data_IF_384898813333
#
_entry.id   IF_384898813333
#
_cell.length_a   1.000
_cell.length_b   1.000
_cell.length_c   1.000
_cell.angle_alpha   90.00
_cell.angle_beta   90.00
_cell.angle_gamma   90.00
#
_symmetry.space_group_name_H-M   'P 1'
#
loop_
_entity.id
_entity.type
_entity.pdbx_description
1 polymer ?
#
# COMPACT_ATOMS: atom_id res chain seq x y z
N UNK A 1 23.08 9.33 -15.71
CA UNK A 1 23.67 10.29 -16.16
C UNK A 1 23.98 10.48 -17.28
N UNK A 2 23.35 9.30 -18.07
CA UNK A 2 24.52 8.95 -19.85
C UNK A 2 22.95 9.87 -20.55
N UNK A 3 21.64 9.65 -19.87
CA UNK A 3 20.77 9.84 -20.84
C UNK A 3 20.06 11.53 -21.16
N UNK A 4 20.64 12.36 -20.46
CA UNK A 4 20.37 13.57 -20.05
C UNK A 4 21.59 14.54 -20.93
N UNK A 5 22.48 14.11 -20.89
CA UNK A 5 24.01 14.14 -21.72
C UNK A 5 23.81 14.41 -23.58
N UNK A 6 22.87 13.24 -23.65
CA UNK A 6 22.95 12.78 -24.32
C UNK A 6 21.27 13.64 -25.18
N UNK A 7 20.43 14.06 -24.78
CA UNK A 7 19.33 15.07 -25.15
C UNK A 7 20.10 16.51 -25.55
N UNK A 8 21.19 17.00 -24.50
CA UNK A 8 21.87 18.00 -25.25
C UNK A 8 22.70 17.95 -25.94
N UNK A 9 23.40 16.81 -26.27
CA UNK A 9 23.73 16.71 -27.54
C UNK A 9 23.01 16.76 -28.80
N UNK A 10 22.04 16.58 -28.83
CA UNK A 10 21.26 16.37 -29.96
C UNK A 10 20.52 17.98 -30.31
N UNK A 11 20.41 18.30 -28.63
CA UNK A 11 19.78 19.94 -29.25
C UNK A 11 20.67 20.72 -29.70
N UNK A 12 22.28 20.63 -29.38
CA UNK A 12 23.28 20.95 -29.66
C UNK A 12 24.00 21.15 -31.75
N UNK A 13 23.15 19.80 -32.02
CA UNK A 13 23.45 19.45 -33.24
C UNK A 13 22.15 19.78 -34.02
N UNK A 14 21.16 20.52 -33.58
CA UNK A 14 20.35 21.05 -33.94
C UNK A 14 19.13 20.54 -34.72
N UNK A 15 19.35 18.53 -34.17
CA UNK A 15 18.36 17.96 -33.84
C UNK A 15 17.09 18.10 -33.11
N UNK A 16 16.20 19.03 -33.20
CA UNK A 16 14.88 19.56 -32.22
C UNK A 16 14.09 18.45 -31.81
N UNK A 17 13.62 17.75 -32.70
CA UNK A 17 12.74 16.24 -32.57
C UNK A 17 13.37 15.34 -32.07
N UNK A 18 14.23 14.53 -32.18
CA UNK A 18 14.83 13.67 -31.28
C UNK A 18 16.17 14.24 -30.26
N UNK A 19 15.69 15.36 -29.97
CA UNK A 19 16.23 16.47 -28.64
C UNK A 19 14.86 15.99 -28.01
N UNK A 20 14.00 16.66 -28.44
CA UNK A 20 12.65 16.67 -27.59
C UNK A 20 12.18 15.49 -27.40
N UNK A 21 12.17 14.05 -28.03
CA UNK A 21 12.18 13.16 -27.96
C UNK A 21 12.66 12.29 -26.36
N UNK A 22 14.30 13.13 -26.89
CA UNK A 22 15.22 12.51 -25.55
C UNK A 22 14.88 13.18 -24.46
N UNK A 23 14.52 14.23 -24.07
CA UNK A 23 14.68 15.16 -22.72
C UNK A 23 13.46 14.32 -22.52
N UNK A 24 12.07 13.95 -23.09
CA UNK A 24 11.03 13.62 -22.69
C UNK A 24 11.33 12.30 -21.67
N UNK A 25 11.62 11.10 -22.84
CA UNK A 25 12.11 10.08 -21.99
C UNK A 25 13.03 10.12 -21.02
N UNK A 26 14.42 10.91 -20.96
CA UNK A 26 15.18 11.16 -19.83
C UNK A 26 14.72 11.30 -18.53
N UNK A 27 13.46 12.29 -19.00
CA UNK A 27 12.60 12.92 -17.87
C UNK A 27 11.63 11.89 -16.88
N UNK A 28 10.86 11.19 -17.95
CA UNK A 28 10.27 9.80 -17.89
C UNK A 28 11.25 8.69 -16.78
N UNK A 29 12.72 8.49 -16.83
CA UNK A 29 13.36 7.65 -16.09
C UNK A 29 13.67 8.00 -15.18
N UNK A 30 13.91 9.29 -15.13
CA UNK A 30 14.02 10.25 -13.55
C UNK A 30 12.75 10.41 -12.93
N UNK A 31 11.32 10.38 -13.15
CA UNK A 31 10.22 10.37 -12.57
C UNK A 31 10.40 8.56 -11.84
N UNK A 32 10.53 7.77 -12.81
CA UNK A 32 10.23 6.03 -12.94
C UNK A 32 11.24 6.32 -11.13
N UNK A 33 12.88 7.04 -10.96
CA UNK A 33 13.81 6.56 -10.09
C UNK A 33 13.38 7.64 -8.66
N UNK A 34 12.68 8.39 -8.97
CA UNK A 34 12.56 9.45 -8.12
C UNK A 34 11.30 8.36 -6.48
N UNK A 35 10.46 7.43 -7.72
CA UNK A 35 9.67 6.92 -6.84
C UNK A 35 10.64 5.58 -5.88
N UNK A 36 11.07 4.97 -6.54
CA UNK A 36 11.84 3.78 -6.35
C UNK A 36 13.34 4.38 -5.57
N UNK A 37 13.47 5.28 -5.13
CA UNK A 37 14.80 5.73 -4.26
C UNK A 37 14.39 5.83 -2.81
N UNK A 38 15.21 5.81 -1.81
CA UNK A 38 14.50 5.79 -0.56
C UNK A 38 14.79 7.14 -0.05
N UNK A 39 16.55 7.19 -0.21
CA UNK A 39 17.02 8.80 0.03
C UNK A 39 16.39 9.92 -0.35
N UNK A 40 16.27 10.89 0.77
CA UNK A 40 15.80 12.25 0.55
C UNK A 40 16.41 13.30 -0.25
N UNK A 41 18.08 13.52 0.06
CA UNK A 41 18.97 13.87 -0.52
C UNK A 41 18.95 13.76 -2.20
N UNK A 42 18.98 12.13 -2.58
CA UNK A 42 19.06 11.76 -3.77
C UNK A 42 17.87 12.21 -5.01
N UNK A 43 16.34 12.05 -3.80
CA UNK A 43 15.33 12.26 -4.74
C UNK A 43 15.42 13.90 -4.94
N UNK A 44 16.10 14.80 -4.14
CA UNK A 44 15.58 15.96 -4.19
C UNK A 44 16.59 16.52 -5.65
N UNK A 45 17.66 16.12 -5.84
CA UNK A 45 18.83 16.10 -6.67
C UNK A 45 17.87 15.43 -7.63
N UNK A 46 17.05 14.38 -8.07
CA UNK A 46 16.53 13.54 -9.16
C UNK A 46 15.28 14.68 -9.73
N UNK A 47 14.97 15.41 -8.73
CA UNK A 47 13.56 16.06 -8.65
C UNK A 47 14.61 17.15 -9.54
N UNK A 48 15.58 18.18 -9.14
CA UNK A 48 15.48 19.14 -9.93
C UNK A 48 15.90 19.01 -11.06
N UNK A 49 16.79 17.95 -11.37
CA UNK A 49 17.48 17.44 -12.47
C UNK A 49 16.23 16.97 -13.78
N UNK A 50 15.29 15.89 -13.45
CA UNK A 50 14.20 15.94 -13.78
C UNK A 50 13.07 17.43 -14.34
N UNK A 51 13.18 18.09 -13.32
CA UNK A 51 12.14 19.72 -13.69
C UNK A 51 13.02 20.01 -14.81
N UNK A 52 14.53 20.60 -14.76
CA UNK A 52 15.22 21.01 -15.77
C UNK A 52 14.99 20.83 -17.44
N UNK A 53 14.81 18.96 -17.18
CA UNK A 53 14.73 18.51 -18.55
C UNK A 53 13.42 18.67 -18.96
N UNK A 54 12.56 18.46 -18.43
CA UNK A 54 11.01 18.99 -18.81
C UNK A 54 10.83 20.62 -19.06
N UNK A 55 11.44 21.24 -18.36
CA UNK A 55 11.44 22.88 -18.78
C UNK A 55 12.37 22.87 -19.99
N UNK A 56 13.61 21.94 -20.43
CA UNK A 56 14.17 22.25 -21.85
C UNK A 56 12.95 21.25 -23.05
N UNK A 57 12.21 20.16 -22.50
CA UNK A 57 11.72 19.88 -23.40
C UNK A 57 10.38 20.77 -24.11
N UNK A 58 9.99 21.66 -22.68
CA UNK A 58 9.07 22.72 -23.16
C UNK A 58 9.10 23.81 -23.77
N UNK A 59 9.94 24.43 -23.31
CA UNK A 59 11.03 25.25 -24.40
C UNK A 59 11.15 25.10 -25.95
N UNK A 60 11.68 23.43 -26.44
CA UNK A 60 11.99 23.05 -27.41
C UNK A 60 10.03 23.32 -27.85
N UNK A 61 9.38 22.54 -27.50
CA UNK A 61 7.78 22.79 -28.27
C UNK A 61 7.15 23.47 -28.47
N UNK A 62 8.02 24.87 -27.52
CA UNK A 62 7.13 26.14 -27.74
C UNK A 62 7.79 26.88 -28.90
N UNK A 63 9.12 26.70 -28.98
CA UNK A 63 9.80 27.63 -30.04
C UNK A 63 9.85 26.59 -31.89
N UNK A 64 9.83 25.74 -31.80
CA UNK A 64 9.86 24.83 -32.79
C UNK A 64 8.51 23.96 -32.61
N UNK A 65 7.16 24.49 -32.45
CA UNK A 65 6.00 23.24 -32.57
C UNK A 65 5.58 22.69 -33.49
N UNK A 66 6.08 23.33 -35.25
CA UNK A 66 5.67 22.72 -36.23
C UNK A 66 6.44 21.86 -36.67
N UNK A 67 8.06 21.69 -35.92
CA UNK A 67 9.25 20.82 -36.35
C UNK A 67 9.47 19.35 -35.20
N UNK A 68 8.10 19.64 -33.96
CA UNK A 68 8.16 18.13 -33.36
C UNK A 68 7.34 17.96 -33.32
N UNK A 69 7.54 16.67 -33.25
CA UNK A 69 6.28 15.44 -33.30
C UNK A 69 6.08 14.86 -31.97
N UNK A 70 4.77 14.76 -31.52
CA UNK A 70 4.26 14.18 -30.01
C UNK A 70 5.07 13.05 -30.13
N UNK A 71 5.75 12.71 -28.46
CA UNK A 71 6.49 11.53 -28.29
C UNK A 71 5.23 10.49 -28.22
N UNK A 72 6.00 9.44 -28.94
CA UNK A 72 5.06 8.29 -28.78
C UNK A 72 5.10 7.34 -27.48
N UNK A 73 3.85 6.92 -26.97
CA UNK A 73 4.41 6.58 -25.65
C UNK A 73 4.17 4.70 -25.74
N UNK A 74 5.13 4.28 -25.22
CA UNK A 74 5.61 2.94 -25.50
C UNK A 74 4.46 2.55 -24.12
N UNK A 75 3.43 1.57 -24.35
CA UNK A 75 2.59 1.34 -23.10
C UNK A 75 3.17 0.42 -22.45
N UNK A 76 4.26 -0.26 -22.74
CA UNK A 76 4.71 -1.43 -22.27
C UNK A 76 5.89 -1.19 -21.57
N UNK A 77 6.76 -0.01 -22.08
CA UNK A 77 7.96 0.25 -21.09
C UNK A 77 7.61 0.21 -19.32
N UNK A 78 8.82 -0.22 -18.66
CA UNK A 78 8.39 -0.22 -17.29
C UNK A 78 8.12 0.85 -16.52
N UNK A 79 8.34 1.88 -17.30
CA UNK A 79 8.09 3.12 -16.60
C UNK A 79 6.86 3.96 -16.68
N UNK A 80 5.81 3.35 -17.64
CA UNK A 80 4.55 3.73 -18.03
C UNK A 80 3.85 2.38 -17.11
N UNK A 81 3.76 1.24 -17.07
CA UNK A 81 3.39 0.09 -16.32
C UNK A 81 3.38 0.89 -14.98
N UNK A 82 4.76 1.22 -14.39
CA UNK A 82 4.87 1.68 -12.97
C UNK A 82 4.05 2.67 -12.90
N UNK A 83 4.01 4.06 -13.74
CA UNK A 83 2.95 5.05 -13.68
C UNK A 83 1.73 4.28 -13.33
N UNK A 84 0.85 4.00 -14.38
CA UNK A 84 0.06 3.11 -14.17
C UNK A 84 -0.69 2.16 -12.60
N UNK A 85 0.27 1.23 -12.39
CA UNK A 85 0.12 0.97 -10.96
C UNK A 85 0.16 2.33 -9.80
N UNK A 86 1.15 3.24 -9.87
CA UNK A 86 0.79 4.66 -8.98
C UNK A 86 -0.49 4.87 -8.80
N UNK A 87 -1.12 5.05 -10.16
CA UNK A 87 -2.27 5.83 -10.81
C UNK A 87 -3.53 4.86 -10.01
N UNK A 88 -3.73 3.80 -10.01
CA UNK A 88 -3.99 2.85 -9.45
C UNK A 88 -4.21 2.70 -7.73
N UNK A 89 -3.12 3.12 -7.04
CA UNK A 89 -3.45 3.52 -5.56
C UNK A 89 -4.42 4.13 -5.03
N UNK A 90 -4.81 5.01 -5.87
CA UNK A 90 -6.58 5.42 -5.06
C UNK A 90 -7.87 4.57 -4.91
N UNK A 91 -7.99 4.05 -3.64
CA UNK A 91 -8.93 3.24 -3.52
C UNK A 91 -10.27 3.71 -2.65
N UNK A 92 -11.35 4.05 -2.85
CA UNK A 92 -12.14 4.99 -1.84
C UNK A 92 -11.59 5.69 -1.23
N UNK A 93 -11.24 7.14 -2.16
CA UNK A 93 -10.37 8.13 -1.87
C UNK A 93 -9.25 7.92 -1.08
N UNK A 94 -8.81 6.55 -0.77
CA UNK A 94 -7.85 6.40 0.04
C UNK A 94 -6.11 6.00 -0.59
N UNK A 95 -5.05 6.19 -0.74
CA UNK A 95 -3.90 6.22 -0.91
C UNK A 95 -3.39 4.78 -0.29
N UNK A 96 -3.76 4.21 -1.45
CA UNK A 96 -2.73 2.52 -0.73
C UNK A 96 -1.52 2.64 -0.88
N UNK A 97 -0.39 2.02 -0.18
CA UNK A 97 0.65 2.49 -0.13
C UNK A 97 1.62 0.84 -1.04
N UNK A 98 2.31 0.63 -2.30
CA UNK A 98 2.61 -0.60 -2.47
C UNK A 98 3.25 -1.49 -1.60
N UNK A 99 3.54 -2.48 -1.57
CA UNK A 99 3.92 -3.25 -0.49
C UNK A 99 5.15 -3.19 -0.38
N UNK A 100 6.00 -2.87 0.19
CA UNK A 100 7.23 -3.10 0.51
C UNK A 100 7.79 -3.86 1.38
N UNK A 101 8.64 -4.96 0.98
CA UNK A 101 9.00 -6.02 1.65
C UNK A 101 9.94 -5.30 2.92
N UNK A 102 10.02 -4.12 3.84
CA UNK A 102 10.89 -3.89 4.37
C UNK A 102 11.89 -4.92 5.37
N UNK A 103 13.10 -4.64 5.31
CA UNK A 103 14.21 -5.64 6.28
C UNK A 103 13.76 -5.55 7.23
N UNK A 104 12.77 -5.52 7.92
CA UNK A 104 12.08 -5.05 9.35
C UNK A 104 10.55 -6.03 9.59
N UNK A 105 10.60 -6.58 8.42
CA UNK A 105 9.69 -8.21 8.85
C UNK A 105 10.49 -9.61 9.44
N UNK A 106 12.04 -9.10 10.11
CA UNK A 106 12.38 -10.43 10.92
C UNK A 106 11.40 -11.11 11.81
N UNK A 107 11.01 -11.78 11.56
CA UNK A 107 10.23 -12.87 12.79
C UNK A 107 9.86 -12.00 14.08
N UNK A 108 8.83 -11.71 14.47
CA UNK A 108 8.69 -11.06 15.57
C UNK A 108 9.96 -11.64 16.89
N UNK A 109 9.55 -12.97 17.14
CA UNK A 109 10.34 -13.52 17.59
C UNK A 109 11.83 -13.60 17.74
N UNK A 110 12.67 -12.76 16.78
CA UNK A 110 13.98 -12.57 16.87
C UNK A 110 14.36 -11.00 17.11
N UNK A 111 13.65 -10.03 17.24
CA UNK A 111 13.93 -8.98 17.67
C UNK A 111 14.16 -8.79 19.41
N UNK A 112 14.75 -8.39 19.73
CA UNK A 112 14.92 -7.37 21.42
C UNK A 112 13.73 -6.59 21.44
N UNK A 113 13.31 -6.73 22.10
CA UNK A 113 11.74 -5.93 23.07
C UNK A 113 11.99 -4.23 22.56
N UNK A 114 13.28 -3.76 22.72
CA UNK A 114 13.88 -2.82 22.61
C UNK A 114 13.34 -2.28 21.07
N UNK A 115 13.69 -2.81 20.20
CA UNK A 115 13.26 -2.40 18.45
C UNK A 115 12.15 -2.80 17.72
N UNK A 116 11.48 -3.55 18.74
CA UNK A 116 9.50 -3.58 17.93
C UNK A 116 8.96 -2.32 18.54
N UNK A 117 9.23 -1.61 19.55
CA UNK A 117 8.74 -0.05 19.39
C UNK A 117 9.32 1.41 18.47
N UNK A 118 10.54 0.94 17.46
CA UNK A 118 10.38 2.00 16.83
C UNK A 118 10.17 2.08 15.17
N UNK A 119 9.28 0.75 14.54
CA UNK A 119 9.28 0.53 13.48
C UNK A 119 7.91 1.12 12.92
N UNK A 120 7.08 1.74 13.99
CA UNK A 120 6.05 2.36 13.57
C UNK A 120 6.15 4.22 12.95
N UNK A 121 7.71 4.02 13.29
CA UNK A 121 8.03 5.96 12.99
C UNK A 121 8.14 6.31 11.18
N UNK A 122 9.01 5.68 10.55
CA UNK A 122 9.46 6.05 9.72
C UNK A 122 8.38 6.53 8.09
N UNK A 123 7.81 6.01 8.41
CA UNK A 123 6.83 6.28 7.48
C UNK A 123 4.85 6.23 7.95
N UNK A 124 4.22 7.34 7.93
CA UNK A 124 3.01 6.79 8.52
C UNK A 124 2.25 6.46 6.87
N UNK A 125 1.81 5.15 7.02
CA UNK A 125 0.97 4.82 6.15
C UNK A 125 -0.18 5.40 6.88
N UNK A 126 -0.91 6.18 6.02
CA UNK A 126 -1.96 7.44 6.49
C UNK A 126 -2.86 6.09 6.80
N UNK A 127 -3.14 6.45 8.24
CA UNK A 127 -4.38 5.34 9.25
C UNK A 127 -5.00 5.69 8.16
N UNK A 128 -5.72 4.64 8.14
CA UNK A 128 -7.08 4.60 7.92
C UNK A 128 -8.54 5.35 8.74
N UNK A 129 -8.89 6.63 7.89
CA UNK A 129 -9.71 7.02 8.85
C UNK A 129 -11.11 6.10 9.11
N UNK A 130 -11.26 6.13 10.61
CA UNK A 130 -12.35 4.65 11.43
C UNK A 130 -14.08 5.33 10.43
N UNK A 131 -14.30 4.06 9.57
CA UNK A 131 -15.60 4.46 9.33
C UNK A 131 -16.67 4.46 10.58
N UNK A 132 -17.24 5.96 9.32
CA UNK A 132 -18.53 6.66 10.41
C UNK A 132 -19.28 4.79 11.04
N UNK A 133 -20.10 5.25 11.98
CA UNK A 133 -21.12 4.30 12.25
C UNK A 133 -22.58 4.73 11.58
N UNK A 134 -23.27 3.89 11.75
CA UNK A 134 -24.53 4.11 10.54
C UNK A 134 -25.69 4.70 11.74
N UNK A 135 -26.20 5.69 11.09
CA UNK A 135 -27.78 6.09 12.16
C UNK A 135 -28.53 5.34 13.07
N UNK A 136 -28.34 4.12 12.43
CA UNK A 136 -28.98 3.33 13.14
C UNK A 136 -28.15 2.44 14.42
N UNK A 137 -26.68 2.57 14.24
CA UNK A 137 -25.57 2.04 15.56
C UNK A 137 -26.01 3.49 16.65
N UNK A 138 -25.37 4.56 16.09
CA UNK A 138 -25.97 5.78 16.66
C UNK A 138 -26.59 6.06 17.48
N UNK A 139 -27.82 5.60 16.98
CA UNK A 139 -29.35 5.58 17.73
C UNK A 139 -29.29 4.50 18.87
N UNK A 140 -28.65 3.39 19.02
CA UNK A 140 -28.37 2.53 19.55
C UNK A 140 -27.46 2.69 20.86
N UNK A 141 -26.42 4.17 20.70
CA UNK A 141 -25.48 4.66 21.49
C UNK A 141 -23.84 3.40 21.47
N UNK A 142 -24.17 2.72 20.51
CA UNK A 142 -22.66 1.88 20.07
C UNK A 142 -21.20 2.64 19.48
N UNK A 143 -20.10 2.16 20.27
CA UNK A 143 -19.18 2.58 19.91
C UNK A 143 -18.15 1.75 20.14
N UNK A 144 -17.13 1.90 19.08
CA UNK A 144 -15.72 0.94 18.72
C UNK A 144 -15.27 1.00 19.88
N UNK A 145 -14.23 -0.36 20.55
CA UNK A 145 -13.39 -0.90 21.49
C UNK A 145 -12.70 -2.12 21.16
N UNK A 146 -11.91 -2.17 21.48
CA UNK A 146 -10.81 -3.33 21.14
C UNK A 146 -11.10 -4.51 21.33
N UNK A 147 -10.86 -5.48 20.46
CA UNK A 147 -10.98 -6.70 20.81
C UNK A 147 -10.76 -7.61 22.24
N UNK A 148 -9.54 -6.97 22.79
CA UNK A 148 -9.23 -7.55 23.79
C UNK A 148 -9.38 -6.86 25.35
N UNK A 149 -10.05 -6.15 24.79
CA UNK A 149 -11.26 -5.16 25.94
C UNK A 149 -12.34 -5.75 26.36
N UNK A 150 -13.12 -6.67 25.60
CA UNK A 150 -14.14 -7.40 25.05
C UNK A 150 -14.12 -8.58 25.00
N UNK A 151 -13.54 -9.18 24.56
CA UNK A 151 -12.71 -10.75 24.83
C UNK A 151 -11.55 -11.07 25.11
N UNK A 152 -11.39 -11.10 26.55
CA UNK A 152 -9.98 -11.25 26.84
C UNK A 152 -9.45 -12.91 26.45
N UNK A 153 -10.01 -13.50 26.45
CA UNK A 153 -9.73 -14.91 25.89
C UNK A 153 -9.27 -15.16 24.67
N UNK A 154 -9.92 -14.52 23.65
CA UNK A 154 -10.00 -15.01 22.49
C UNK A 154 -8.49 -14.36 22.06
N UNK A 155 -8.45 -15.78 21.20
CA UNK A 155 -7.33 -15.68 20.39
C UNK A 155 -7.17 -15.39 18.89
N UNK A 156 -5.88 -14.06 18.31
CA UNK A 156 -6.01 -14.06 17.24
C UNK A 156 -6.22 -14.93 16.15
N UNK A 157 -5.67 -16.66 16.50
CA UNK A 157 -5.39 -17.93 15.87
C UNK A 157 -5.59 -18.68 15.95
N UNK A 158 -6.40 -19.78 16.35
CA UNK A 158 -6.56 -21.30 16.86
C UNK A 158 -6.48 -22.07 15.64
N UNK A 159 -5.74 -22.63 15.99
CA UNK A 159 -5.54 -24.33 14.30
C UNK A 159 -6.54 -24.97 14.40
N UNK A 160 -7.52 -24.64 15.63
CA UNK A 160 -8.71 -25.77 15.28
C UNK A 160 -9.99 -25.00 14.87
N UNK A 161 -9.58 -23.90 14.18
CA UNK A 161 -11.09 -22.97 13.51
C UNK A 161 -10.96 -23.40 12.15
N UNK A 162 -12.43 -23.73 12.18
CA UNK A 162 -12.91 -24.64 11.09
C UNK A 162 -13.68 -23.76 10.06
N UNK A 163 -14.06 -23.65 9.06
CA UNK A 163 -15.02 -22.59 8.36
C UNK A 163 -16.50 -22.91 8.87
N UNK A 164 -16.92 -23.95 9.64
CA UNK A 164 -18.16 -23.64 9.99
C UNK A 164 -18.48 -22.38 11.09
N UNK A 165 -17.02 -22.20 12.09
CA UNK A 165 -16.66 -21.49 12.96
C UNK A 165 -16.64 -19.94 12.83
N UNK A 166 -16.79 -19.89 11.05
CA UNK A 166 -16.96 -18.42 10.37
C UNK A 166 -18.68 -18.26 10.40
N UNK A 167 -19.47 -16.85 10.83
CA UNK A 167 -20.53 -16.98 10.51
C UNK A 167 -20.57 -15.67 10.13
N UNK A 168 -21.74 -15.44 8.79
CA UNK A 168 -21.61 -14.09 8.76
C UNK A 168 -22.79 -13.30 9.06
N UNK A 169 -23.01 -12.36 9.97
CA UNK A 169 -23.94 -11.62 10.46
C UNK A 169 -24.50 -10.14 9.83
N UNK A 170 -24.21 -9.27 10.77
CA UNK A 170 -24.87 -7.92 9.62
C UNK A 170 -23.91 -7.11 8.47
N UNK A 171 -23.21 -8.59 8.22
CA UNK A 171 -21.93 -7.91 6.77
C UNK A 171 -22.70 -8.82 5.51
N UNK A 172 -22.75 -7.53 4.52
CA UNK A 172 -23.61 -7.89 3.08
C UNK A 172 -22.66 -8.83 2.43
N UNK A 173 -21.12 -9.03 2.66
CA UNK A 173 -20.37 -9.28 1.21
C UNK A 173 -20.42 -10.72 1.73
N UNK A 174 -20.83 -11.79 1.00
CA UNK A 174 -21.24 -12.84 1.14
C UNK A 174 -20.13 -13.21 0.52
N UNK A 175 -19.61 -13.25 -0.73
CA UNK A 175 -18.33 -13.62 -1.08
C UNK A 175 -17.26 -13.88 -0.48
N UNK A 176 -16.91 -12.53 0.58
CA UNK A 176 -15.71 -12.56 1.18
C UNK A 176 -15.59 -13.32 2.08
N UNK A 177 -17.04 -13.86 3.26
CA UNK A 177 -17.20 -14.36 4.33
C UNK A 177 -16.91 -16.19 3.05
N UNK A 178 -17.46 -16.57 2.22
CA UNK A 178 -17.07 -17.36 1.83
C UNK A 178 -15.44 -18.18 1.63
N UNK A 179 -14.54 -16.81 0.92
CA UNK A 179 -13.71 -17.07 1.16
C UNK A 179 -12.82 -16.91 2.25
N UNK A 180 -13.30 -16.66 2.97
CA UNK A 180 -12.99 -17.28 4.37
C UNK A 180 -13.01 -18.62 5.19
N UNK A 181 -13.87 -18.87 4.77
CA UNK A 181 -14.36 -20.63 5.01
C UNK A 181 -13.48 -21.30 4.26
N UNK A 182 -13.12 -21.33 2.71
CA UNK A 182 -12.82 -22.06 2.22
C UNK A 182 -11.28 -21.71 2.47
N UNK A 183 -10.73 -20.31 3.02
CA UNK A 183 -9.13 -20.60 3.14
C UNK A 183 -8.78 -21.37 4.54
N UNK A 184 -9.86 -20.94 5.46
CA UNK A 184 -10.26 -21.74 7.42
C UNK A 184 -9.94 -23.26 6.71
N UNK A 185 -10.88 -24.04 6.20
CA UNK A 185 -11.32 -25.47 6.04
C UNK A 185 -9.81 -25.75 5.12
N UNK A 186 -9.51 -24.98 4.16
CA UNK A 186 -7.58 -25.31 3.88
C UNK A 186 -6.81 -25.14 4.35
N UNK A 187 -6.60 -24.65 4.89
CA UNK A 187 -5.57 -24.60 6.42
C UNK A 187 -5.20 -25.65 7.55
N UNK A 188 -7.28 -25.82 7.70
CA UNK A 188 -7.21 -26.93 9.01
C UNK A 188 -6.85 -27.99 7.90
N UNK A 189 -7.54 -28.40 6.56
CA UNK A 189 -6.81 -29.98 5.67
C UNK A 189 -5.50 -30.26 5.29
N UNK A 190 -4.79 -28.63 5.06
CA UNK A 190 -3.70 -28.82 4.18
C UNK A 190 -2.58 -27.82 4.51
N UNK A 191 -2.58 -27.00 5.87
CA UNK A 191 -1.68 -26.02 6.55
C UNK A 191 -1.51 -25.03 5.78
N UNK A 192 -2.36 -24.90 4.80
CA UNK A 192 -2.00 -23.46 3.85
C UNK A 192 -2.32 -21.78 5.14
N UNK A 193 -1.66 -21.39 4.37
CA UNK A 193 -1.85 -19.65 4.62
C UNK A 193 -2.84 -19.06 3.36
N UNK A 194 -3.87 -19.10 3.39
CA UNK A 194 -4.28 -18.43 2.05
C UNK A 194 -4.88 -17.25 2.39
N UNK A 195 -5.77 -17.49 3.86
CA UNK A 195 -5.89 -15.62 4.48
C UNK A 195 -4.84 -15.46 5.58
N UNK A 196 -4.38 -16.01 6.14
CA UNK A 196 -3.18 -15.72 7.00
C UNK A 196 -1.59 -15.08 7.14
N UNK A 197 -1.35 -15.66 5.54
CA UNK A 197 0.02 -14.89 5.29
C UNK A 197 0.00 -13.28 4.87
N UNK A 198 -1.50 -12.76 4.60
CA UNK A 198 -1.88 -11.45 4.54
C UNK A 198 -1.66 -10.23 5.73
N UNK A 199 -1.77 -10.82 6.60
CA UNK A 199 -2.01 -10.19 7.63
C UNK A 199 -0.53 -10.17 8.96
N UNK A 200 -0.03 -8.95 9.25
CA UNK A 200 1.54 -8.71 9.96
C UNK A 200 1.08 -7.85 11.53
N UNK A 201 1.57 -8.29 12.74
CA UNK A 201 3.00 -8.95 12.05
C UNK A 201 2.97 -10.60 12.09
N UNK A 202 4.08 -11.02 11.47
CA UNK A 202 3.87 -12.73 11.80
C UNK A 202 5.15 -13.01 12.82
N UNK A 203 5.30 -14.66 12.66
CA UNK A 203 5.68 -15.80 13.49
C UNK A 203 6.62 -15.99 12.60
N UNK A 204 7.75 -16.57 13.27
CA UNK A 204 9.01 -17.31 11.81
C UNK A 204 8.00 -18.52 11.36
N UNK A 205 7.18 -18.71 11.52
CA UNK A 205 6.00 -19.98 10.87
C UNK A 205 5.27 -18.99 9.68
N UNK A 206 5.43 -17.80 9.79
CA UNK A 206 4.13 -16.85 8.67
C UNK A 206 3.09 -16.70 9.17
N UNK A 207 2.78 -17.17 10.32
CA UNK A 207 1.29 -17.22 11.00
C UNK A 207 1.40 -15.62 11.64
N UNK A 208 -0.04 -14.89 11.54
CA UNK A 208 0.01 -14.01 12.28
C UNK A 208 -0.16 -13.73 13.76
N UNK A 209 0.46 -13.25 14.32
CA UNK A 209 1.13 -12.92 15.67
C UNK A 209 0.49 -11.56 16.03
N UNK A 210 0.02 -11.38 17.59
CA UNK A 210 -0.47 -10.44 18.19
C UNK A 210 0.26 -8.96 18.43
N UNK A 211 0.00 -7.68 17.72
CA UNK A 211 0.52 -7.10 17.76
C UNK A 211 0.47 -6.16 18.97
N UNK A 212 1.47 -5.78 19.75
CA UNK A 212 1.52 -5.57 21.11
C UNK A 212 1.23 -3.84 21.27
N UNK A 213 1.01 -3.08 20.06
CA UNK A 213 0.47 -1.95 20.05
C UNK A 213 -0.98 -1.75 19.29
N UNK A 214 -1.45 -2.81 19.29
CA UNK A 214 -2.45 -2.89 18.27
C UNK A 214 -2.58 -2.94 16.56
N UNK A 215 -1.56 -2.25 16.23
CA UNK A 215 -1.54 -1.51 14.73
C UNK A 215 -1.27 -3.20 13.82
N UNK A 216 -1.91 -3.57 12.67
CA UNK A 216 -1.68 -4.24 12.01
C UNK A 216 -1.30 -4.16 11.06
N UNK A 217 -0.73 -4.07 9.92
CA UNK A 217 -0.70 -4.62 8.27
C UNK A 217 -1.64 -5.52 7.25
N UNK A 218 -2.24 -5.11 6.77
CA UNK A 218 -2.67 -6.44 5.62
C UNK A 218 -2.36 -6.36 4.41
N UNK A 219 -1.57 -7.51 3.55
CA UNK A 219 -0.95 -7.22 2.20
C UNK A 219 -1.97 -7.50 1.22
N UNK A 220 -2.56 -6.80 0.29
CA UNK A 220 -3.99 -7.30 -0.62
C UNK A 220 -3.16 -6.67 -1.73
N UNK A 221 -3.51 -7.43 -2.50
CA UNK A 221 -3.10 -7.41 -4.71
C UNK A 221 -4.79 -6.39 -4.48
N UNK A 222 -4.10 -5.19 -5.27
CA UNK A 222 -5.37 -4.39 -5.38
C UNK A 222 -4.76 -3.66 -6.52
N UNK A 223 -5.69 -3.66 -7.60
CA UNK A 223 -5.63 -2.86 -8.94
C UNK A 223 -3.64 -3.02 -9.40
N UNK A 224 -3.94 -4.92 -9.06
CA UNK A 224 -2.79 -5.57 -9.81
C UNK A 224 -0.81 -5.07 -9.33
N UNK A 225 -1.25 -4.48 -7.87
CA UNK A 225 0.04 -4.89 -7.33
C UNK A 225 -0.29 -5.32 -6.02
N UNK A 226 0.51 -5.65 -4.97
CA UNK A 226 0.68 -5.68 -3.42
C UNK A 226 0.48 -4.55 -2.76
N UNK A 227 -0.39 -4.37 -2.06
CA UNK A 227 -0.12 -3.22 -1.32
C UNK A 227 -0.49 -3.28 0.03
N UNK A 228 0.10 -2.47 0.76
CA UNK A 228 0.10 -2.11 2.40
C UNK A 228 -1.41 -1.53 2.86
N UNK A 229 -1.89 -1.84 3.98
CA UNK A 229 -2.95 -1.79 4.82
C UNK A 229 -2.84 -1.41 5.82
N UNK A 230 -2.91 -0.29 6.31
CA UNK A 230 -2.53 -0.60 8.26
C UNK A 230 -4.02 -0.02 8.87
N UNK A 231 -4.17 -0.95 9.83
CA UNK A 231 -5.57 -1.51 10.22
C UNK A 231 -4.84 -1.09 12.12
N UNK A 232 -5.71 -0.62 12.88
CA UNK A 232 -5.37 -0.91 14.38
C UNK A 232 -6.52 -2.05 14.95
N UNK A 233 -6.54 -2.92 16.15
CA UNK A 233 -7.33 -3.24 16.64
C UNK A 233 -8.69 -2.62 17.19
N UNK A 234 -8.40 -1.61 17.41
CA UNK A 234 -9.83 -0.92 17.36
C UNK A 234 -10.93 -1.47 16.18
N UNK A 235 -10.52 -2.32 14.88
CA UNK A 235 -11.08 -2.74 13.90
C UNK A 235 -10.82 -4.52 14.22
N UNK A 236 -11.63 -5.12 13.70
CA UNK A 236 -12.00 -6.64 13.73
C UNK A 236 -12.06 -7.05 15.07
N UNK A 237 -12.38 -6.60 16.17
CA UNK A 237 -13.78 -7.30 17.12
C UNK A 237 -14.44 -6.53 17.97
N UNK A 238 -15.22 -5.41 17.01
CA UNK A 238 -16.56 -4.50 17.84
C UNK A 238 -17.29 -5.90 18.00
N UNK A 239 -17.14 -6.15 19.54
CA UNK A 239 -19.15 -6.07 19.87
C UNK A 239 -19.64 -4.64 19.84
N UNK A 240 -20.78 -4.53 19.04
CA UNK A 240 -21.37 -3.17 19.57
C UNK A 240 -22.03 -3.67 20.80
N UNK A 241 -21.72 -2.37 21.89
CA UNK A 241 -21.83 -2.58 23.10
C UNK A 241 -22.86 -1.82 23.31
N UNK A 242 -24.22 -2.03 23.70
CA UNK A 242 -24.97 -1.13 24.49
C UNK A 242 -24.69 -0.72 25.73
N UNK A 243 -24.36 1.02 25.82
CA UNK A 243 -24.25 1.23 26.91
C UNK A 243 -25.14 0.72 27.78
N UNK A 244 -25.16 -0.37 29.00
CA UNK A 244 -25.76 0.46 30.40
C UNK A 244 -26.58 1.09 30.32
N UNK A 245 -27.66 1.20 30.23
CA UNK A 245 -28.72 2.48 30.65
C UNK A 245 -28.32 2.70 32.42
N UNK A 246 -27.89 3.91 32.12
CA UNK A 246 -27.41 4.63 33.55
C UNK A 246 -28.85 4.54 33.90
N UNK A 247 -28.95 3.74 35.22
CA UNK A 247 -29.91 4.08 36.23
C UNK A 247 -29.80 5.13 37.17
#
# INVERSE_FOLDING_TARGET
QTTGTRATKLELAGSYDAAFSAYVSAAQTYLFLIRHTSDGETKQKLRAVSSRLVERAERIKQARKTEVRPVQRDVLALEEQDAVLEKGSLVGGLRLARWKVDERFTPYDSLPSSLCFRDSLTRPSRRLPQPPLSPAQQSQGCTYRRSTDILPQAKLLDERTRGQDIVQDNVSDCSVVAALIVAAEHHAKFGSKLALSCLYPQSASGLPVESPDGMYRVRLLVNGVWRSVSLHTVFDGVALTLLPADT
#
